data_IF_730473813735
#
_entry.id   IF_730473813735
#
_cell.length_a   1.000
_cell.length_b   1.000
_cell.length_c   1.000
_cell.angle_alpha   90.00
_cell.angle_beta   90.00
_cell.angle_gamma   90.00
#
_symmetry.space_group_name_H-M   'P 1'
#
loop_
_entity.id
_entity.type
_entity.pdbx_description
1 polymer ?
#
# COMPACT_ATOMS: atom_id res chain seq x y z
N UNK A 1 -15.73 -9.74 33.33
CA UNK A 1 -15.24 -9.02 32.87
C UNK A 1 -15.34 -10.05 31.58
N UNK A 2 -15.47 -9.50 30.67
CA UNK A 2 -15.21 -10.21 29.07
C UNK A 2 -14.11 -10.36 28.38
N UNK A 3 -13.40 -10.91 28.10
CA UNK A 3 -12.12 -11.44 27.04
C UNK A 3 -12.30 -10.43 26.05
N UNK A 4 -11.64 -9.41 26.45
CA UNK A 4 -10.61 -8.70 25.14
C UNK A 4 -10.19 -9.44 24.41
N UNK A 5 -10.40 -10.55 23.81
CA UNK A 5 -10.09 -11.32 22.51
C UNK A 5 -8.50 -10.51 21.92
N UNK A 6 -7.26 -11.04 22.39
CA UNK A 6 -6.42 -10.39 21.77
C UNK A 6 -6.92 -10.15 20.21
N UNK A 7 -6.89 -8.79 19.85
CA UNK A 7 -6.89 -8.40 18.64
C UNK A 7 -5.60 -8.49 18.06
N UNK A 8 -5.70 -9.33 17.14
CA UNK A 8 -4.92 -9.64 16.13
C UNK A 8 -4.66 -8.89 15.82
N UNK A 9 -2.91 -7.92 16.42
CA UNK A 9 -2.82 -6.69 15.80
C UNK A 9 -2.77 -6.38 14.43
N UNK A 10 -3.60 -5.72 13.85
CA UNK A 10 -4.28 -5.35 12.83
C UNK A 10 -3.68 -6.37 11.17
N UNK A 11 -3.45 -7.36 11.04
CA UNK A 11 -2.90 -8.57 10.48
C UNK A 11 -2.97 -7.45 9.23
N UNK A 12 -1.72 -6.60 8.62
CA UNK A 12 -2.03 -5.89 7.39
C UNK A 12 -3.08 -6.04 6.17
N UNK A 13 -3.50 -4.95 6.15
CA UNK A 13 -4.96 -4.61 5.80
C UNK A 13 -4.66 -5.39 3.96
N UNK A 14 -4.43 -6.13 3.75
CA UNK A 14 -4.29 -7.15 2.82
C UNK A 14 -5.68 -6.69 1.08
N UNK A 15 -5.02 -5.77 0.14
CA UNK A 15 -6.15 -5.30 -0.65
C UNK A 15 -6.88 -6.74 -0.79
N UNK A 16 -8.39 -6.62 -1.14
CA UNK A 16 -9.10 -7.72 -2.04
C UNK A 16 -9.35 -7.49 -3.41
N UNK A 17 -9.16 -8.65 -3.57
CA UNK A 17 -8.72 -8.99 -5.44
C UNK A 17 -9.86 -9.79 -5.77
N UNK A 18 -10.93 -10.22 -5.45
CA UNK A 18 -12.01 -10.61 -5.91
C UNK A 18 -13.04 -9.52 -6.88
N UNK A 19 -13.25 -9.95 -7.86
CA UNK A 19 -14.12 -9.40 -8.50
C UNK A 19 -13.46 -8.41 -9.44
N UNK A 20 -11.93 -8.28 -9.24
CA UNK A 20 -11.32 -6.96 -10.13
C UNK A 20 -10.73 -7.07 -11.34
N UNK A 21 -10.75 -6.52 -12.09
CA UNK A 21 -10.46 -6.38 -13.28
C UNK A 21 -8.64 -6.79 -13.51
N UNK A 22 -7.92 -7.86 -14.64
CA UNK A 22 -6.82 -8.61 -14.79
C UNK A 22 -5.88 -7.69 -14.04
N UNK A 23 -5.94 -6.13 -14.90
CA UNK A 23 -4.54 -5.40 -14.92
C UNK A 23 -4.88 -4.75 -12.73
N UNK A 24 -5.80 -4.29 -12.44
CA UNK A 24 -6.33 -3.99 -11.16
C UNK A 24 -5.83 -5.34 -9.69
N UNK A 25 -6.29 -6.37 -10.30
CA UNK A 25 -5.53 -7.66 -10.00
C UNK A 25 -3.83 -7.51 -9.60
N UNK A 26 -3.66 -7.46 -10.73
CA UNK A 26 -2.18 -7.24 -10.87
C UNK A 26 -1.75 -6.26 -9.70
N UNK A 27 -1.80 -5.32 -10.20
CA UNK A 27 -1.39 -4.13 -9.86
C UNK A 27 -1.52 -4.32 -7.70
N UNK A 28 -2.91 -4.78 -7.18
CA UNK A 28 -3.14 -5.44 -6.24
C UNK A 28 -2.42 -6.29 -5.33
N UNK A 29 -2.21 -7.36 -6.38
CA UNK A 29 -1.08 -8.30 -5.68
C UNK A 29 -0.04 -8.27 -5.74
N UNK A 30 0.44 -6.92 -7.04
CA UNK A 30 2.29 -6.06 -6.55
C UNK A 30 1.52 -5.31 -4.69
N UNK A 31 1.25 -5.05 -4.67
CA UNK A 31 0.81 -3.87 -3.25
C UNK A 31 0.70 -4.97 -1.86
N UNK A 32 0.02 -5.80 -2.28
CA UNK A 32 -0.16 -6.83 -1.04
C UNK A 32 1.57 -7.95 -1.14
N UNK A 33 1.54 -7.88 -1.97
CA UNK A 33 3.78 -8.49 -2.28
C UNK A 33 4.44 -8.01 -1.24
N UNK A 34 4.30 -6.24 -1.75
CA UNK A 34 5.39 -5.15 -1.26
C UNK A 34 5.02 -5.00 0.50
N UNK A 35 3.65 -4.65 0.92
CA UNK A 35 3.18 -5.01 2.13
C UNK A 35 3.75 -6.26 3.17
N UNK A 36 3.56 -7.34 2.58
CA UNK A 36 4.24 -8.43 2.89
C UNK A 36 5.65 -8.44 3.37
N UNK A 37 6.25 -8.01 2.34
CA UNK A 37 8.13 -8.03 2.35
C UNK A 37 8.49 -7.39 3.04
N UNK A 38 8.03 -5.76 3.44
CA UNK A 38 8.14 -4.74 4.13
C UNK A 38 7.71 -5.09 5.67
N UNK A 39 6.80 -5.76 5.63
CA UNK A 39 5.80 -5.65 6.87
C UNK A 39 5.15 -3.94 6.41
N UNK A 40 4.74 -3.66 5.83
CA UNK A 40 4.24 -2.07 5.68
C UNK A 40 2.90 -2.10 6.11
N UNK A 41 2.33 -1.74 6.84
CA UNK A 41 0.80 -1.30 7.18
C UNK A 41 1.00 0.10 6.05
N UNK A 42 -0.77 0.53 6.25
CA UNK A 42 -0.99 1.97 5.92
C UNK A 42 -0.58 2.93 5.46
N UNK A 43 0.34 2.90 6.75
CA UNK A 43 0.97 4.08 6.88
C UNK A 43 2.73 3.97 6.14
N UNK A 44 2.99 2.60 5.96
CA UNK A 44 4.44 2.47 4.77
C UNK A 44 3.34 2.53 3.28
N UNK A 45 2.57 2.58 3.16
CA UNK A 45 2.07 2.58 1.57
C UNK A 45 1.41 3.84 1.18
N UNK A 46 1.06 4.90 2.68
CA UNK A 46 0.96 6.17 2.44
C UNK A 46 2.53 6.76 1.99
N UNK A 47 3.53 6.15 2.46
CA UNK A 47 4.83 7.10 2.05
C UNK A 47 5.59 6.40 1.15
N UNK A 48 5.29 5.46 0.25
CA UNK A 48 5.72 5.26 -0.94
C UNK A 48 4.81 5.71 -2.04
N UNK A 49 3.15 5.96 -1.40
CA UNK A 49 2.96 6.90 -2.75
C UNK A 49 2.85 8.43 -2.20
N UNK A 50 3.97 8.58 -1.21
CA UNK A 50 4.20 10.33 -1.22
C UNK A 50 5.50 10.58 -1.67
N UNK A 51 6.11 9.22 -1.68
CA UNK A 51 7.77 9.77 -2.60
C UNK A 51 7.26 9.36 -3.95
N UNK A 52 6.13 8.73 -4.69
CA UNK A 52 5.91 8.06 -6.08
C UNK A 52 5.91 9.98 -6.80
N UNK A 53 4.75 10.75 -5.59
CA UNK A 53 4.25 11.84 -5.99
C UNK A 53 5.31 12.87 -5.70
N UNK A 54 6.30 13.19 -5.15
CA UNK A 54 7.51 13.90 -4.90
C UNK A 54 8.79 13.94 -5.69
N UNK A 55 8.99 12.22 -6.53
CA UNK A 55 9.97 12.42 -7.64
C UNK A 55 9.18 12.76 -8.87
N UNK A 56 7.86 12.50 -9.21
CA UNK A 56 7.18 13.23 -10.50
C UNK A 56 7.38 14.64 -10.24
N UNK A 57 6.67 15.30 -8.88
CA UNK A 57 6.93 16.73 -8.94
C UNK A 57 8.27 17.07 -9.32
N UNK A 58 9.30 16.73 -8.43
CA UNK A 58 10.86 16.81 -8.67
C UNK A 58 10.84 16.74 -10.63
N UNK A 59 10.39 15.40 -10.87
CA UNK A 59 10.52 15.40 -12.75
C UNK A 59 9.99 16.56 -13.19
N UNK A 60 8.61 17.05 -13.06
CA UNK A 60 8.20 17.41 -13.78
C UNK A 60 8.75 19.47 -13.57
N UNK A 61 9.25 19.57 -12.13
CA UNK A 61 10.32 20.52 -12.06
C UNK A 61 11.27 20.64 -12.84
N UNK A 62 12.50 19.49 -13.37
CA UNK A 62 13.28 19.47 -13.73
C UNK A 62 12.81 19.60 -15.20
N UNK A 63 11.80 19.14 -15.54
CA UNK A 63 11.48 19.22 -17.25
C UNK A 63 10.78 20.44 -17.65
N UNK A 64 9.91 21.02 -16.97
CA UNK A 64 9.31 22.57 -17.03
C UNK A 64 10.41 23.56 -16.52
N UNK A 65 11.39 23.84 -15.55
CA UNK A 65 12.10 24.85 -15.51
C UNK A 65 13.72 24.49 -15.94
#
# INVERSE_FOLDING_TARGET
>A
MTRLGRVDLKRIQQLNVEGDSGLVRWHKQQLNALMRRFGLGVYGMLWISFFRSVLLASLLFWLLG
#
